data_IF_007742766765
#
_entry.id   IF_007742766765
#
_cell.length_a   1.000
_cell.length_b   1.000
_cell.length_c   1.000
_cell.angle_alpha   90.00
_cell.angle_beta   90.00
_cell.angle_gamma   90.00
#
_symmetry.space_group_name_H-M   'P 1'
#
loop_
_entity.id
_entity.type
_entity.pdbx_description
1 polymer ?
#
# COMPACT_ATOMS: atom_id res chain seq x y z
N UNK A 1 20.12 -0.91 28.81
CA UNK A 1 18.59 -0.25 28.14
C UNK A 1 18.50 -0.10 27.28
N UNK A 2 17.84 -0.78 26.23
CA UNK A 2 17.94 -0.96 24.52
C UNK A 2 17.91 0.47 24.15
N UNK A 3 17.80 1.16 23.42
CA UNK A 3 18.09 2.59 22.33
C UNK A 3 16.56 2.60 21.68
N UNK A 4 15.34 1.72 21.44
CA UNK A 4 14.43 1.65 21.46
C UNK A 4 13.14 2.44 22.49
N UNK A 5 13.41 2.54 23.46
CA UNK A 5 13.16 2.70 24.54
C UNK A 5 12.74 4.87 24.32
N UNK A 6 13.99 5.19 23.69
CA UNK A 6 13.59 6.38 23.55
C UNK A 6 12.86 7.13 22.12
N UNK A 7 12.69 6.54 21.90
CA UNK A 7 11.83 6.74 20.67
C UNK A 7 9.91 6.97 20.69
N UNK A 8 9.65 7.29 22.62
CA UNK A 8 8.53 7.69 22.53
C UNK A 8 7.36 8.51 21.31
N UNK A 9 6.61 8.09 21.37
CA UNK A 9 5.20 8.90 21.36
C UNK A 9 5.59 9.92 20.55
N UNK A 10 5.86 10.39 18.96
CA UNK A 10 5.41 11.49 18.20
C UNK A 10 3.86 11.61 17.84
N UNK A 11 3.19 12.39 18.53
CA UNK A 11 1.54 12.74 18.18
C UNK A 11 2.29 13.74 16.70
N UNK A 12 1.91 12.65 15.71
CA UNK A 12 1.72 13.56 14.47
C UNK A 12 0.78 14.10 13.87
N UNK A 13 0.96 15.33 14.22
CA UNK A 13 0.29 16.29 13.66
C UNK A 13 -0.27 16.48 12.42
N UNK A 14 -1.45 17.25 12.02
CA UNK A 14 -1.70 17.54 10.67
C UNK A 14 -0.32 17.77 9.73
N UNK A 15 -0.45 16.80 8.80
CA UNK A 15 0.46 16.54 7.57
C UNK A 15 0.31 18.09 6.71
N UNK A 16 1.54 18.74 6.62
CA UNK A 16 1.47 20.15 5.44
C UNK A 16 0.99 18.99 4.07
N UNK A 17 0.22 19.88 3.79
CA UNK A 17 -0.29 19.31 2.00
C UNK A 17 -1.07 18.35 1.87
N UNK A 18 -2.29 18.15 2.53
CA UNK A 18 -2.81 16.99 2.51
C UNK A 18 -3.59 17.28 1.23
N UNK A 19 -3.25 17.05 0.07
CA UNK A 19 -3.67 16.64 -1.25
C UNK A 19 -5.23 16.77 -1.42
N UNK A 20 -5.66 17.20 -1.76
CA UNK A 20 -7.49 17.44 -2.20
C UNK A 20 -8.59 16.25 -2.62
N UNK A 21 -8.98 15.77 -1.32
CA UNK A 21 -9.76 15.04 -1.89
C UNK A 21 -10.14 14.08 -3.27
N UNK A 22 -9.48 13.24 -3.68
CA UNK A 22 -9.44 12.85 -5.26
C UNK A 22 -11.14 12.96 -5.34
N UNK A 23 -11.60 12.77 -6.50
CA UNK A 23 -12.86 13.25 -7.13
C UNK A 23 -13.47 11.34 -6.77
N UNK A 24 -14.25 10.93 -6.42
CA UNK A 24 -15.20 9.53 -6.50
C UNK A 24 -14.91 8.78 -7.76
N UNK A 25 -15.24 9.40 -8.78
CA UNK A 25 -15.25 9.16 -10.09
C UNK A 25 -13.72 8.90 -10.77
N UNK A 26 -12.95 9.92 -10.34
CA UNK A 26 -11.44 9.38 -10.59
C UNK A 26 -10.81 8.49 -10.09
N UNK A 27 -11.01 8.50 -8.62
CA UNK A 27 -10.79 6.99 -8.31
C UNK A 27 -11.46 5.60 -8.39
N UNK A 28 -12.73 5.25 -8.87
CA UNK A 28 -13.40 4.49 -9.57
C UNK A 28 -12.29 4.68 -10.71
N UNK A 29 -12.18 4.99 -11.75
CA UNK A 29 -11.38 4.73 -12.91
C UNK A 29 -10.05 4.30 -12.79
N UNK A 30 -9.39 5.28 -11.87
CA UNK A 30 -7.94 4.55 -11.56
C UNK A 30 -7.89 3.43 -11.10
N UNK A 31 -9.03 2.85 -10.22
CA UNK A 31 -9.18 1.57 -9.57
C UNK A 31 -9.45 0.18 -10.79
N UNK A 32 -10.30 0.70 -12.57
CA UNK A 32 -10.01 0.13 -13.43
C UNK A 32 -8.83 0.06 -13.69
N UNK A 33 -8.29 1.08 -13.88
CA UNK A 33 -6.97 0.94 -14.74
C UNK A 33 -6.10 -0.14 -13.90
N UNK A 34 -6.27 -0.06 -12.53
CA UNK A 34 -4.93 -0.82 -12.00
C UNK A 34 -5.77 -2.33 -11.91
N UNK A 35 -6.91 -2.56 -12.42
CA UNK A 35 -7.22 -4.48 -12.20
C UNK A 35 -6.86 -4.23 -13.34
N UNK A 36 -6.85 -3.68 -14.58
CA UNK A 36 -6.90 -4.34 -16.20
C UNK A 36 -5.19 -4.20 -16.28
N UNK A 37 -4.42 -3.32 -15.42
CA UNK A 37 -2.72 -3.98 -15.70
C UNK A 37 -2.60 -4.68 -15.08
N UNK A 38 -3.16 -5.42 -13.53
CA UNK A 38 -2.60 -6.59 -13.16
C UNK A 38 -3.23 -7.76 -14.15
N UNK A 39 -4.61 -7.88 -14.44
CA UNK A 39 -4.77 -8.92 -15.94
C UNK A 39 -3.87 -9.02 -16.69
N UNK A 40 -3.19 -8.12 -17.11
CA UNK A 40 -2.03 -7.63 -18.56
C UNK A 40 -0.87 -8.17 -17.60
N UNK A 41 -0.73 -8.19 -16.25
CA UNK A 41 0.76 -8.49 -15.64
C UNK A 41 0.58 -9.99 -16.19
N UNK A 42 -1.05 -10.87 -15.80
CA UNK A 42 -0.91 -12.60 -15.54
C UNK A 42 -1.39 -13.26 -17.20
N UNK A 43 -1.67 -12.30 -17.70
CA UNK A 43 -1.75 -12.79 -19.62
C UNK A 43 -0.25 -12.50 -19.89
N UNK A 44 0.52 -12.06 -19.59
CA UNK A 44 2.10 -12.15 -19.31
C UNK A 44 2.88 -12.96 -18.83
N UNK A 45 2.16 -14.04 -18.01
CA UNK A 45 3.09 -14.89 -17.27
C UNK A 45 3.84 -14.50 -16.08
N UNK A 46 3.25 -13.17 -15.53
CA UNK A 46 3.90 -12.63 -14.64
C UNK A 46 3.19 -12.33 -13.37
N UNK A 47 1.55 -13.08 -13.15
CA UNK A 47 0.89 -12.98 -12.35
C UNK A 47 1.31 -14.37 -11.16
N UNK A 48 0.31 -14.62 -10.12
CA UNK A 48 0.74 -15.10 -9.16
C UNK A 48 -0.16 -15.41 -8.33
N UNK A 49 -1.01 -16.90 -8.14
CA UNK A 49 -2.35 -17.14 -7.33
C UNK A 49 -2.17 -16.46 -5.78
N UNK A 50 -1.09 -16.01 -5.23
CA UNK A 50 -1.10 -14.93 -4.20
C UNK A 50 -1.81 -13.44 -4.53
N UNK A 51 -1.08 -13.27 -5.17
CA UNK A 51 -1.24 -11.61 -5.67
C UNK A 51 -2.96 -11.82 -6.28
N UNK A 52 -3.48 -12.92 -7.00
CA UNK A 52 -4.22 -12.74 -7.69
C UNK A 52 -5.61 -12.77 -6.66
N UNK A 53 -5.33 -13.66 -5.79
CA UNK A 53 -6.26 -13.66 -4.32
C UNK A 53 -6.42 -12.03 -3.68
N UNK A 54 -5.51 -11.75 -3.37
CA UNK A 54 -5.25 -10.53 -2.85
C UNK A 54 -6.26 -9.19 -3.61
N UNK A 55 -5.56 -9.12 -4.98
CA UNK A 55 -6.31 -8.70 -5.85
C UNK A 55 -8.00 -8.42 -5.84
N UNK A 56 -8.46 -10.07 -6.12
CA UNK A 56 -9.75 -10.41 -5.79
C UNK A 56 -10.33 -10.18 -4.67
N UNK A 57 -10.18 -10.40 -3.75
CA UNK A 57 -10.20 -9.59 -1.94
C UNK A 57 -10.49 -8.68 -2.28
N UNK A 58 -9.62 -7.32 -2.35
CA UNK A 58 -9.79 -5.83 -2.83
C UNK A 58 -10.92 -5.91 -3.80
N UNK A 59 -11.10 -6.28 -4.83
CA UNK A 59 -12.35 -5.62 -5.66
C UNK A 59 -13.67 -6.58 -5.21
N UNK A 60 -13.60 -7.63 -4.38
CA UNK A 60 -14.70 -7.94 -3.93
C UNK A 60 -14.95 -7.03 -2.52
N UNK A 61 -14.27 -6.55 -1.77
CA UNK A 61 -14.45 -5.55 -0.91
C UNK A 61 -14.92 -4.24 -1.41
N UNK A 62 -14.47 -3.61 -2.39
CA UNK A 62 -14.80 -2.28 -2.88
C UNK A 62 -14.94 -1.45 -2.71
N UNK A 63 -15.52 -0.49 -3.61
CA UNK A 63 -15.65 0.89 -3.25
C UNK A 63 -16.43 1.95 -1.96
N UNK A 64 -17.50 0.84 -1.19
CA UNK A 64 -18.27 1.06 0.07
C UNK A 64 -17.23 0.87 1.41
N UNK A 65 -16.19 -0.12 1.07
CA UNK A 65 -15.19 0.05 2.11
C UNK A 65 -13.58 0.89 1.93
N UNK A 66 -14.30 2.40 1.06
CA UNK A 66 -13.12 2.84 0.80
C UNK A 66 -12.01 2.17 -0.19
N UNK A 67 -12.11 0.74 -0.74
CA UNK A 67 -11.20 0.60 -1.59
C UNK A 67 -11.64 0.44 -2.86
N UNK A 68 -11.01 1.01 -4.46
CA UNK A 68 -11.37 1.52 -5.31
C UNK A 68 -10.11 0.92 -6.40
N UNK A 69 -9.08 -0.31 -5.68
CA UNK A 69 -8.61 -0.75 -7.03
C UNK A 69 -7.14 -1.55 -6.71
N UNK A 70 -6.48 -2.20 -6.79
CA UNK A 70 -5.65 -2.96 -6.54
C UNK A 70 -5.12 -4.07 -8.04
N UNK A 71 -3.45 -4.23 -8.19
CA UNK A 71 -2.48 -4.92 -8.95
C UNK A 71 -1.48 -5.10 -8.17
N UNK A 72 -0.91 -5.85 -8.91
CA UNK A 72 0.55 -6.54 -8.68
C UNK A 72 1.42 -5.29 -8.65
N UNK A 73 2.55 -5.14 -8.47
CA UNK A 73 4.04 -4.39 -8.53
C UNK A 73 5.03 -4.73 -8.41
N UNK A 74 6.19 -4.59 -9.06
CA UNK A 74 7.73 -5.11 -9.16
C UNK A 74 7.34 -6.03 -10.53
N UNK A 75 8.38 -6.63 -10.20
CA UNK A 75 8.49 -7.36 -11.41
C UNK A 75 7.69 -8.27 -11.70
N UNK A 76 6.99 -9.15 -11.31
CA UNK A 76 6.17 -10.16 -10.88
C UNK A 76 6.12 -11.58 -10.04
N UNK A 77 5.42 -12.59 -10.94
CA UNK A 77 5.60 -13.98 -10.16
C UNK A 77 5.27 -13.74 -8.50
N UNK A 78 4.40 -12.65 -8.21
CA UNK A 78 3.92 -13.43 -6.64
C UNK A 78 4.41 -11.39 -6.20
N UNK A 79 4.95 -11.60 -4.80
CA UNK A 79 5.20 -10.21 -3.76
C UNK A 79 4.56 -9.41 -3.26
N UNK A 80 4.02 -8.06 -4.10
CA UNK A 80 3.12 -6.81 -3.50
C UNK A 80 2.18 -6.56 -4.79
N UNK A 81 1.16 -6.34 -3.55
CA UNK A 81 -0.15 -5.47 -3.91
C UNK A 81 -0.41 -4.38 -3.73
N UNK A 82 -0.19 -3.21 -5.00
CA UNK A 82 -0.62 -2.21 -4.45
C UNK A 82 -2.35 -2.00 -4.19
N UNK A 83 -2.72 -1.67 -3.70
CA UNK A 83 -3.76 -1.18 -3.04
C UNK A 83 -4.54 0.27 -3.34
N UNK A 84 -4.88 1.19 -3.76
CA UNK A 84 -5.86 2.03 -4.46
C UNK A 84 -6.89 2.39 -3.09
N UNK A 85 -6.99 3.47 -1.96
CA UNK A 85 -7.93 3.16 -0.81
C UNK A 85 -8.34 4.30 -0.30
N UNK A 86 -8.90 5.26 0.31
CA UNK A 86 -9.12 6.10 1.10
C UNK A 86 -8.50 6.27 2.07
N UNK A 87 -7.80 7.31 2.52
CA UNK A 87 -7.21 7.43 4.39
C UNK A 87 -8.11 6.69 5.50
N UNK A 88 -9.15 6.66 5.45
CA UNK A 88 -9.81 5.82 6.47
C UNK A 88 -10.02 4.05 5.91
N UNK A 89 -9.87 3.92 4.86
CA UNK A 89 -9.92 2.35 4.51
C UNK A 89 -8.83 1.15 5.03
N UNK A 90 -7.78 1.81 5.88
CA UNK A 90 -6.80 0.95 6.54
C UNK A 90 -7.55 -0.03 7.05
N UNK A 91 -8.46 -0.54 7.65
CA UNK A 91 -9.06 -1.46 8.90
C UNK A 91 -10.10 -2.24 7.64
N UNK A 92 -10.30 -1.59 6.39
CA UNK A 92 -10.76 -2.96 5.43
C UNK A 92 -9.62 -3.28 4.87
N UNK A 93 -8.05 -3.16 4.49
CA UNK A 93 -6.93 -3.62 4.19
C UNK A 93 -6.50 -4.90 5.11
N UNK A 94 -6.49 -3.99 6.45
CA UNK A 94 -6.26 -5.32 7.33
C UNK A 94 -6.95 -6.29 7.87
N UNK A 95 -8.22 -6.54 7.37
CA UNK A 95 -9.44 -7.55 7.21
C UNK A 95 -8.90 -8.32 6.12
N UNK A 96 -8.78 -7.93 4.87
CA UNK A 96 -8.19 -8.66 3.62
C UNK A 96 -7.05 -8.93 4.00
N UNK A 97 -6.05 -8.64 4.61
CA UNK A 97 -4.88 -9.31 5.07
C UNK A 97 -5.17 -10.95 5.99
N UNK A 98 -6.05 -10.35 6.81
CA UNK A 98 -6.08 -11.71 7.53
C UNK A 98 -7.07 -12.86 6.96
N UNK A 99 -8.00 -12.22 6.21
CA UNK A 99 -8.59 -13.07 5.45
C UNK A 99 -7.64 -13.90 4.27
N UNK A 100 -6.89 -13.13 3.67
CA UNK A 100 -5.83 -13.82 2.62
C UNK A 100 -4.99 -15.09 3.83
N UNK A 101 -4.61 -14.48 4.68
CA UNK A 101 -3.61 -15.38 5.65
C UNK A 101 -4.92 -16.42 6.26
N UNK A 102 -5.66 -16.50 6.60
CA UNK A 102 -6.81 -17.46 7.20
C UNK A 102 -7.11 -18.43 6.06
N UNK A 103 -6.82 -17.81 4.52
CA UNK A 103 -7.02 -18.97 3.20
C UNK A 103 -6.11 -19.61 3.35
N UNK A 104 -4.99 -19.36 3.19
CA UNK A 104 -4.06 -19.37 2.37
C UNK A 104 -3.18 -19.90 3.29
N UNK A 105 -2.52 -19.39 4.64
CA UNK A 105 -2.02 -19.75 5.69
C UNK A 105 -0.35 -18.86 5.26
N UNK A 106 -0.62 -18.15 4.08
CA UNK A 106 0.82 -17.25 4.24
C UNK A 106 0.82 -16.25 4.64
N UNK A 107 1.40 -15.28 5.38
CA UNK A 107 1.85 -13.79 6.26
C UNK A 107 1.72 -12.62 5.09
N UNK A 108 0.78 -11.70 5.29
CA UNK A 108 0.83 -10.67 4.54
C UNK A 108 1.58 -9.66 5.52
N UNK A 109 2.15 -8.63 4.75
CA UNK A 109 3.36 -7.36 5.63
C UNK A 109 1.94 -6.38 4.90
N UNK A 110 1.77 -5.69 5.52
CA UNK A 110 0.79 -4.24 5.32
C UNK A 110 2.53 -3.04 5.42
N UNK A 111 2.40 -2.40 4.52
CA UNK A 111 3.41 -1.51 4.09
C UNK A 111 2.14 -0.23 3.51
N UNK A 112 2.51 0.72 4.60
CA UNK A 112 1.87 1.91 4.58
C UNK A 112 1.98 3.41 5.49
N UNK A 113 1.53 4.16 5.09
CA UNK A 113 2.24 5.60 5.65
C UNK A 113 2.96 6.08 4.34
N UNK A 114 2.64 7.55 4.34
CA UNK A 114 3.26 8.66 3.98
C UNK A 114 4.67 9.26 4.62
N UNK A 115 5.67 9.49 3.93
CA UNK A 115 6.82 10.87 4.10
C UNK A 115 7.18 11.90 2.98
N UNK A 116 8.14 12.42 3.10
CA UNK A 116 8.52 13.23 2.41
C UNK A 116 9.24 12.18 1.19
N UNK A 117 9.13 12.24 0.26
CA UNK A 117 10.32 11.40 -0.84
C UNK A 117 11.69 12.68 -0.89
N UNK A 118 12.42 11.84 -1.45
CA UNK A 118 13.55 12.29 -1.75
C UNK A 118 13.66 13.76 -1.93
N UNK A 119 12.74 13.77 -2.94
CA UNK A 119 12.94 15.52 -3.25
C UNK A 119 12.30 16.51 -2.82
N UNK A 120 11.38 16.02 -1.82
CA UNK A 120 11.18 17.05 -1.04
C UNK A 120 11.86 17.07 0.52
N UNK A 121 12.10 16.11 0.77
CA UNK A 121 13.27 15.76 2.03
C UNK A 121 14.48 16.33 1.97
N UNK A 122 15.08 16.38 0.74
CA UNK A 122 16.73 17.15 0.52
C UNK A 122 17.57 16.27 0.83
N UNK A 123 18.48 16.87 1.16
CA UNK A 123 20.35 16.14 1.12
C UNK A 123 20.45 16.35 2.69
N UNK A 124 20.95 15.61 3.55
CA UNK A 124 21.61 15.21 4.67
C UNK A 124 22.72 15.32 4.84
N UNK A 125 23.95 15.97 5.01
CA UNK A 125 25.39 16.05 5.07
C UNK A 125 25.95 15.23 6.37
N UNK A 126 26.43 14.30 6.06
CA UNK A 126 27.09 13.54 7.87
C UNK A 126 28.11 13.83 7.63
N UNK A 127 28.86 15.04 8.77
CA UNK A 127 30.25 14.82 8.57
C UNK A 127 30.72 14.47 10.19
N UNK A 128 31.83 13.88 10.33
CA UNK A 128 32.41 12.80 11.35
C UNK A 128 33.76 13.01 11.00
N UNK A 129 34.22 12.58 12.20
CA UNK A 129 36.13 13.11 12.96
C UNK A 129 36.56 11.82 13.13
N UNK A 130 37.80 10.95 12.58
CA UNK A 130 37.86 9.94 12.87
C UNK A 130 39.14 10.26 13.84
N UNK A 131 38.94 9.91 15.72
CA UNK A 131 39.66 10.07 16.62
C UNK A 131 41.15 9.49 16.35
#
# INVERSE_FOLDING_TARGET
>A
RSLLEELGGESRGPLAGAAPAADPGVLTRLGELMYASHASYSACGLGSDGTDRLVALVQAAGPDTGLYGAKITGGGSGGTVAVLATPYAFSAVQRIARAYEAETGRSTRLLGGSSPGAGAFGVQRLVWTVA
#
